data_IF_880464843785
#
_entry.id   IF_880464843785
#
_cell.length_a   1.000
_cell.length_b   1.000
_cell.length_c   1.000
_cell.angle_alpha   90.00
_cell.angle_beta   90.00
_cell.angle_gamma   90.00
#
_symmetry.space_group_name_H-M   'P 1'
#
loop_
_entity.id
_entity.type
_entity.pdbx_description
1 polymer ?
#
# COMPACT_ATOMS: atom_id res chain seq x y z
N UNK A 1 33.42 -21.05 10.66
CA UNK A 1 31.78 -19.93 10.32
C UNK A 1 32.43 -18.47 10.26
N UNK A 2 32.55 -18.17 8.88
CA UNK A 2 33.01 -16.68 8.78
C UNK A 2 32.27 -15.48 8.96
N UNK A 3 32.66 -15.10 10.50
CA UNK A 3 32.36 -13.40 10.28
C UNK A 3 31.96 -12.26 9.56
N UNK A 4 30.82 -12.39 8.39
CA UNK A 4 31.01 -11.52 8.08
C UNK A 4 30.98 -9.50 8.87
N UNK A 5 32.55 -9.51 8.33
CA UNK A 5 33.12 -8.49 9.14
C UNK A 5 32.47 -6.88 8.14
N UNK A 6 30.92 -6.09 8.35
CA UNK A 6 30.83 -4.98 7.59
C UNK A 6 31.76 -3.99 7.31
N UNK A 7 32.29 -3.77 6.14
CA UNK A 7 33.53 -2.58 6.54
C UNK A 7 32.53 -1.47 7.23
N UNK A 8 33.37 -0.52 8.17
CA UNK A 8 32.92 0.55 9.02
C UNK A 8 32.63 1.61 8.13
N UNK A 9 31.02 1.87 8.53
CA UNK A 9 30.76 3.36 8.16
C UNK A 9 31.47 4.71 8.06
N UNK A 10 31.88 5.35 6.87
CA UNK A 10 32.65 6.39 7.39
C UNK A 10 32.35 7.78 7.58
N UNK A 11 32.54 8.25 8.14
CA UNK A 11 32.35 10.03 8.65
C UNK A 11 31.34 10.78 7.66
N UNK A 12 30.56 11.33 7.81
CA UNK A 12 29.85 12.13 7.15
C UNK A 12 30.77 13.22 6.07
N UNK A 13 31.34 13.66 6.92
CA UNK A 13 32.75 15.19 6.73
C UNK A 13 33.58 14.21 5.31
N UNK A 14 34.02 13.22 5.61
CA UNK A 14 34.55 12.24 4.39
C UNK A 14 33.89 12.44 3.01
N UNK A 15 32.63 11.72 3.08
CA UNK A 15 31.71 11.32 2.27
C UNK A 15 31.03 12.31 1.28
N UNK A 16 30.83 13.68 1.99
CA UNK A 16 30.06 14.89 1.04
C UNK A 16 31.14 15.60 0.66
N UNK A 17 30.83 16.03 -0.38
CA UNK A 17 32.25 16.34 -1.49
C UNK A 17 32.66 17.47 -0.99
N UNK A 18 33.87 18.13 -0.62
CA UNK A 18 34.46 18.89 -0.23
C UNK A 18 35.27 19.45 -1.75
N UNK A 19 35.18 20.45 -2.39
CA UNK A 19 35.11 21.10 -3.12
C UNK A 19 36.43 20.77 -3.88
N UNK A 20 37.34 20.35 -3.25
CA UNK A 20 38.74 19.84 -3.74
C UNK A 20 38.66 18.32 -4.61
N UNK A 21 37.44 17.39 -4.08
CA UNK A 21 37.65 16.37 -4.41
C UNK A 21 37.32 16.00 -6.08
N UNK A 22 36.53 16.92 -6.59
CA UNK A 22 35.97 16.86 -7.89
C UNK A 22 37.23 17.70 -9.10
N UNK A 23 38.24 17.48 -8.64
CA UNK A 23 39.17 17.47 -9.41
C UNK A 23 38.82 17.22 -10.88
N UNK A 24 38.81 18.32 -12.23
CA UNK A 24 38.63 17.69 -13.37
C UNK A 24 39.70 16.28 -13.71
N UNK A 25 39.47 15.39 -14.38
CA UNK A 25 39.62 13.96 -14.25
C UNK A 25 40.69 14.20 -15.97
N UNK A 26 42.33 13.72 -15.72
CA UNK A 26 43.13 13.73 -16.00
C UNK A 26 43.28 12.63 -17.46
N UNK A 27 42.01 13.32 -18.49
CA UNK A 27 42.05 12.24 -19.85
C UNK A 27 42.65 12.09 -20.29
N UNK A 28 44.16 12.06 -20.05
CA UNK A 28 45.39 11.92 -20.59
C UNK A 28 46.09 10.63 -19.94
N UNK A 29 45.75 9.96 -19.01
CA UNK A 29 46.05 8.82 -18.29
C UNK A 29 45.28 7.94 -17.67
N UNK A 30 44.64 7.03 -18.61
CA UNK A 30 43.16 5.80 -18.52
C UNK A 30 43.71 4.96 -17.19
N UNK A 31 45.09 4.76 -16.63
CA UNK A 31 45.28 3.79 -15.69
C UNK A 31 45.17 5.10 -14.30
N UNK A 32 45.71 6.22 -14.10
CA UNK A 32 45.68 6.95 -13.18
C UNK A 32 43.99 7.19 -12.93
N UNK A 33 43.20 7.58 -13.97
CA UNK A 33 41.54 7.51 -14.09
C UNK A 33 40.76 6.36 -13.32
N UNK A 34 41.34 5.27 -13.80
CA UNK A 34 40.52 3.73 -13.41
C UNK A 34 40.78 3.61 -11.92
N UNK A 35 42.11 4.16 -11.19
CA UNK A 35 42.15 3.71 -9.72
C UNK A 35 41.52 5.11 -9.00
N UNK A 36 41.92 6.04 -9.82
CA UNK A 36 40.96 7.11 -9.15
C UNK A 36 39.21 6.66 -8.82
N UNK A 37 38.72 5.89 -9.73
CA UNK A 37 37.10 5.39 -9.55
C UNK A 37 37.23 4.27 -9.23
N UNK A 38 38.15 3.55 -9.32
CA UNK A 38 38.27 1.92 -8.44
C UNK A 38 38.41 2.31 -6.83
N UNK A 39 39.31 3.21 -6.38
CA UNK A 39 39.37 3.35 -5.36
C UNK A 39 38.51 4.19 -4.91
N UNK A 40 37.45 4.78 -5.31
CA UNK A 40 36.51 5.97 -5.12
C UNK A 40 35.33 4.85 -4.89
N UNK A 41 35.34 3.90 -5.69
CA UNK A 41 33.89 2.77 -5.57
C UNK A 41 33.89 2.39 -4.14
N UNK A 42 35.78 1.55 -4.16
CA UNK A 42 36.15 0.57 -3.03
C UNK A 42 35.73 1.37 -1.83
N UNK A 43 36.15 2.52 -1.65
CA UNK A 43 36.17 3.11 -0.43
C UNK A 43 35.54 3.68 0.22
N UNK A 44 33.94 4.11 -0.44
CA UNK A 44 32.89 4.33 -0.15
C UNK A 44 31.72 3.44 -0.39
N UNK A 45 31.97 2.42 -0.49
CA UNK A 45 31.05 0.95 -0.78
C UNK A 45 30.00 0.90 0.22
N UNK A 46 30.18 1.23 1.24
CA UNK A 46 29.01 0.69 2.60
C UNK A 46 28.10 2.22 2.62
N UNK A 47 29.19 3.32 2.25
CA UNK A 47 27.92 4.46 2.79
C UNK A 47 27.13 4.94 1.20
N UNK A 48 27.93 4.16 -0.06
CA UNK A 48 27.07 4.36 -1.23
C UNK A 48 26.01 2.79 -1.36
N UNK A 49 25.95 2.03 -0.79
CA UNK A 49 24.95 0.60 -0.40
C UNK A 49 23.62 1.34 0.89
N UNK A 50 24.07 2.37 1.41
CA UNK A 50 23.74 2.34 2.88
C UNK A 50 22.73 3.93 2.22
N UNK A 51 23.03 4.45 1.19
CA UNK A 51 22.55 5.81 0.68
C UNK A 51 21.06 5.42 -0.37
N UNK A 52 22.24 4.24 -1.08
CA UNK A 52 21.16 3.30 -1.89
C UNK A 52 19.67 2.81 -1.33
N UNK A 53 19.96 2.35 -0.26
CA UNK A 53 19.23 1.39 0.60
C UNK A 53 18.18 3.06 1.16
N UNK A 54 18.64 3.79 1.61
CA UNK A 54 17.97 4.76 2.06
C UNK A 54 17.17 5.81 1.31
N UNK A 55 17.89 6.43 -0.36
CA UNK A 55 16.74 6.00 -1.47
C UNK A 55 15.71 5.00 -1.96
N UNK A 56 15.90 3.94 -1.95
CA UNK A 56 14.79 3.28 -2.17
C UNK A 56 14.14 3.04 -1.01
N UNK A 57 14.05 3.29 0.36
CA UNK A 57 13.18 3.19 1.14
C UNK A 57 12.66 4.14 1.24
N UNK A 58 13.39 5.53 0.57
CA UNK A 58 12.04 7.00 0.68
C UNK A 58 11.39 6.99 -0.84
N UNK A 59 11.88 6.50 -2.08
CA UNK A 59 11.02 6.41 -2.99
C UNK A 59 10.11 4.85 -2.71
N UNK A 60 10.49 3.73 -2.45
CA UNK A 60 9.43 2.55 -2.16
C UNK A 60 8.35 3.18 -1.01
N UNK A 61 8.97 3.76 -0.09
CA UNK A 61 7.64 4.41 0.55
C UNK A 61 6.87 5.72 -0.02
N UNK A 62 7.28 6.19 -0.84
CA UNK A 62 6.72 7.76 -1.36
C UNK A 62 5.61 6.90 -2.81
N UNK A 63 6.22 5.80 -3.40
CA UNK A 63 5.71 5.40 -4.26
C UNK A 63 4.45 4.46 -3.93
N UNK A 64 4.59 3.43 -2.48
CA UNK A 64 3.72 2.35 -2.33
C UNK A 64 2.53 3.65 -1.26
N UNK A 65 2.83 4.77 -0.87
CA UNK A 65 1.94 5.54 -0.08
C UNK A 65 1.16 6.14 -1.36
N UNK A 66 1.15 6.22 -2.58
CA UNK A 66 0.65 6.51 -3.86
C UNK A 66 -0.14 5.52 -4.33
N UNK A 67 0.18 3.89 -4.35
CA UNK A 67 -0.61 3.07 -5.07
C UNK A 67 -1.93 2.74 -4.65
N UNK A 68 -2.13 3.21 -3.42
CA UNK A 68 -3.73 3.03 -2.73
C UNK A 68 -4.71 4.79 -3.28
N UNK A 69 -4.53 5.22 -4.22
CA UNK A 69 -5.55 6.04 -4.64
C UNK A 69 -6.85 5.78 -4.97
N UNK A 70 -7.28 5.23 -3.82
CA UNK A 70 -8.65 5.01 -3.94
C UNK A 70 -9.29 5.40 -2.26
N UNK A 71 -10.45 5.77 -2.72
CA UNK A 71 -11.85 5.88 -1.15
C UNK A 71 -12.81 4.80 -1.81
N UNK A 72 -13.15 3.95 -1.14
CA UNK A 72 -13.98 2.67 -0.93
C UNK A 72 -14.89 3.54 0.37
N UNK A 73 -16.23 3.31 -0.56
CA UNK A 73 -17.55 3.71 -0.03
C UNK A 73 -18.51 2.73 0.76
N UNK A 74 -18.55 2.49 1.39
CA UNK A 74 -19.94 1.04 1.62
C UNK A 74 -20.95 2.24 2.38
N UNK A 75 -21.93 2.15 0.96
CA UNK A 75 -23.33 2.49 0.85
C UNK A 75 -24.70 1.51 0.72
N UNK A 76 -25.47 1.49 1.51
CA UNK A 76 -26.35 0.19 1.84
C UNK A 76 -27.89 0.86 1.61
N UNK A 77 -29.09 0.89 0.82
CA UNK A 77 -30.48 1.29 1.04
C UNK A 77 -30.64 0.46 1.81
N UNK A 78 -31.55 1.43 3.03
CA UNK A 78 -32.39 0.95 4.42
C UNK A 78 -31.07 0.52 5.71
N UNK A 79 -29.78 1.29 5.21
CA UNK A 79 -29.00 1.03 6.68
C UNK A 79 -28.64 2.55 6.84
N UNK A 80 -29.04 3.34 7.88
CA UNK A 80 -29.16 4.56 8.37
C UNK A 80 -27.83 5.34 8.10
N UNK A 81 -26.30 4.06 7.66
CA UNK A 81 -24.83 4.75 8.32
C UNK A 81 -24.21 4.27 6.76
N UNK A 82 -23.17 4.96 6.65
CA UNK A 82 -22.15 4.50 5.36
C UNK A 82 -21.09 4.76 5.95
N UNK A 83 -20.14 3.99 5.68
CA UNK A 83 -18.87 4.03 5.76
C UNK A 83 -17.75 4.18 4.62
N UNK A 84 -16.57 5.34 4.98
CA UNK A 84 -16.08 5.92 3.89
C UNK A 84 -14.30 5.14 4.45
N UNK A 85 -13.41 4.71 3.71
CA UNK A 85 -12.23 4.23 3.77
C UNK A 85 -10.91 4.26 2.96
N UNK A 86 -10.16 4.70 3.03
CA UNK A 86 -8.96 5.58 2.14
C UNK A 86 -7.51 4.90 3.16
N UNK A 87 -6.33 5.20 2.38
CA UNK A 87 -5.63 5.60 2.95
C UNK A 87 -4.81 7.18 2.77
N UNK A 88 -4.25 7.59 3.30
CA UNK A 88 -3.85 9.14 3.65
C UNK A 88 -2.93 8.84 4.71
N UNK A 89 -1.56 9.74 3.51
CA UNK A 89 -0.18 9.44 4.37
C UNK A 89 0.28 8.26 4.82
N UNK A 90 -0.29 7.66 4.23
CA UNK A 90 0.37 5.66 4.63
C UNK A 90 -0.48 5.22 5.78
N UNK A 91 -1.46 6.18 6.44
CA UNK A 91 -2.10 5.82 7.82
C UNK A 91 -3.30 5.39 6.99
N UNK A 92 -4.17 3.56 7.37
CA UNK A 92 -5.51 3.72 6.82
C UNK A 92 -6.51 4.94 7.62
N UNK A 93 -7.01 5.80 6.89
CA UNK A 93 -8.19 6.67 7.58
C UNK A 93 -9.65 5.47 7.38
N UNK A 94 -10.60 5.28 8.71
CA UNK A 94 -11.85 4.77 8.68
C UNK A 94 -12.45 5.61 8.93
N UNK A 95 -14.12 5.73 8.55
CA UNK A 95 -15.46 6.41 9.50
C UNK A 95 -16.76 6.05 9.11
N UNK A 96 -17.18 5.92 9.81
CA UNK A 96 -18.85 5.59 9.62
C UNK A 96 -19.46 6.77 9.82
N UNK A 97 -20.28 7.25 8.63
CA UNK A 97 -21.39 8.31 8.78
C UNK A 97 -22.92 8.54 8.44
N UNK A 98 -23.45 9.01 9.05
CA UNK A 98 -24.78 8.82 8.64
C UNK A 98 -25.10 9.64 7.13
N UNK A 99 -26.03 8.51 6.52
CA UNK A 99 -25.99 8.81 4.84
C UNK A 99 -26.80 9.97 4.81
N UNK A 100 -27.34 10.75 4.95
CA UNK A 100 -28.03 12.07 5.28
C UNK A 100 -27.89 13.24 6.07
N UNK A 101 -26.57 13.09 6.29
CA UNK A 101 -25.25 13.81 7.12
C UNK A 101 -24.90 14.60 5.55
N UNK A 102 -24.98 16.32 5.98
CA UNK A 102 -24.47 16.43 4.95
C UNK A 102 -23.18 16.64 4.32
N UNK A 103 -23.15 17.09 3.07
CA UNK A 103 -21.45 17.03 2.86
C UNK A 103 -20.08 17.16 3.41
N UNK A 104 -20.53 18.61 3.50
CA UNK A 104 -20.00 19.66 4.45
C UNK A 104 -19.25 19.09 5.98
N UNK A 105 -20.09 18.22 6.55
CA UNK A 105 -19.74 17.82 7.67
C UNK A 105 -18.37 16.74 7.32
N UNK A 106 -18.22 15.97 6.45
CA UNK A 106 -17.69 15.04 6.16
C UNK A 106 -16.58 15.37 5.66
N UNK A 107 -16.50 16.41 4.69
CA UNK A 107 -15.01 17.43 4.10
C UNK A 107 -14.64 17.86 4.97
N UNK A 108 -15.29 18.39 5.86
CA UNK A 108 -13.82 19.15 7.54
C UNK A 108 -13.78 18.48 8.25
N UNK A 109 -14.37 17.27 8.32
CA UNK A 109 -13.85 16.11 9.20
C UNK A 109 -12.47 14.99 8.51
N UNK A 110 -12.38 15.47 7.36
CA UNK A 110 -11.35 14.79 6.49
C UNK A 110 -10.61 16.03 6.89
N UNK A 111 -10.65 16.88 6.54
CA UNK A 111 -9.86 18.08 6.68
C UNK A 111 -8.76 18.03 8.07
N UNK A 112 -9.90 18.69 8.71
CA UNK A 112 -9.36 18.04 10.28
C UNK A 112 -8.42 16.63 10.99
N UNK A 113 -8.78 15.73 10.19
CA UNK A 113 -8.07 14.95 10.23
C UNK A 113 -6.99 14.92 9.68
N UNK A 114 -6.55 15.65 8.11
CA UNK A 114 -5.35 15.18 7.55
C UNK A 114 -4.53 16.65 8.49
N UNK A 115 -5.15 17.84 8.65
CA UNK A 115 -4.18 18.93 8.88
C UNK A 115 -2.94 17.80 10.77
N UNK A 116 -3.70 16.92 11.45
CA UNK A 116 -3.30 16.26 12.17
C UNK A 116 -2.42 15.26 11.74
N UNK A 117 -2.29 14.83 10.40
CA UNK A 117 -1.40 13.84 9.84
C UNK A 117 -0.20 14.43 9.78
N UNK A 118 0.42 15.42 9.55
CA UNK A 118 1.92 16.12 9.03
C UNK A 118 2.64 16.40 10.80
N UNK A 119 1.95 16.16 12.00
CA UNK A 119 2.63 16.73 12.94
C UNK A 119 3.60 15.36 13.47
N UNK A 120 3.58 14.09 12.77
CA UNK A 120 4.50 12.94 12.99
C UNK A 120 5.88 12.75 12.97
N UNK A 121 6.61 13.85 13.23
CA UNK A 121 7.72 13.91 13.36
C UNK A 121 7.80 13.86 14.93
N UNK A 122 8.16 12.71 15.71
CA UNK A 122 8.30 12.96 17.11
C UNK A 122 7.08 12.53 18.52
N UNK A 123 6.50 11.55 18.46
CA UNK A 123 6.09 10.77 19.68
C UNK A 123 7.11 10.54 20.68
N UNK A 124 8.32 11.16 21.45
CA UNK A 124 8.73 11.06 22.21
C UNK A 124 8.07 10.58 23.49
N UNK A 125 8.57 9.86 24.44
CA UNK A 125 7.80 9.99 25.69
C UNK A 125 7.40 10.97 26.52
N UNK A 126 5.73 10.90 26.98
CA UNK A 126 5.68 11.78 28.11
C UNK A 126 6.75 11.98 29.70
N UNK A 127 7.27 12.88 29.72
CA UNK A 127 7.97 13.62 30.71
C UNK A 127 6.87 14.58 31.01
N UNK A 128 7.07 15.44 32.66
CA UNK A 128 5.76 15.92 33.12
C UNK A 128 6.47 17.71 33.17
N UNK A 129 6.12 18.61 32.60
CA UNK A 129 5.83 20.23 33.70
C UNK A 129 7.00 21.23 33.14
N UNK A 130 6.42 22.15 32.41
CA UNK A 130 6.42 23.65 33.18
C UNK A 130 6.23 24.92 32.00
N UNK A 131 4.94 25.40 31.82
CA UNK A 131 4.41 26.83 31.31
C UNK A 131 5.49 27.86 30.15
N UNK A 132 4.53 28.55 29.57
CA UNK A 132 4.49 28.94 28.29
C UNK A 132 4.79 30.92 28.23
N UNK A 133 4.81 31.39 27.09
CA UNK A 133 4.57 31.26 25.39
C UNK A 133 5.28 32.06 24.68
N UNK A 134 5.75 31.58 23.67
CA UNK A 134 5.76 32.33 22.30
C UNK A 134 7.05 31.62 21.25
N UNK A 135 6.72 31.20 20.59
CA UNK A 135 6.86 31.85 18.89
C UNK A 135 6.45 30.94 17.83
N UNK A 136 5.56 31.37 17.14
CA UNK A 136 4.84 30.50 16.12
C UNK A 136 4.18 29.50 15.95
N UNK A 137 2.83 29.63 16.07
CA UNK A 137 1.63 28.84 15.69
C UNK A 137 1.95 29.26 14.05
N UNK A 138 2.52 28.40 13.69
CA UNK A 138 2.42 27.88 11.80
C UNK A 138 0.90 27.90 11.30
N UNK A 139 0.49 28.59 11.23
CA UNK A 139 -1.32 28.64 10.97
C UNK A 139 -1.22 27.55 9.62
N UNK A 140 -1.06 26.05 10.14
CA UNK A 140 -1.54 25.29 8.77
C UNK A 140 -2.58 25.57 8.03
N UNK A 141 -2.23 26.06 6.79
CA UNK A 141 -3.22 26.42 6.10
C UNK A 141 -4.18 25.48 5.90
N UNK A 142 -5.49 25.18 6.22
CA UNK A 142 -6.20 24.06 6.13
C UNK A 142 -5.97 23.06 4.73
N UNK A 143 -6.19 22.51 4.95
CA UNK A 143 -5.99 21.48 4.09
C UNK A 143 -7.50 21.56 3.29
N UNK A 144 -7.31 21.83 1.68
CA UNK A 144 -8.22 22.33 0.74
C UNK A 144 -9.40 20.66 0.97
N UNK A 145 -10.19 20.39 1.10
CA UNK A 145 -11.26 19.18 0.92
C UNK A 145 -12.24 19.46 0.16
N UNK A 146 -11.90 18.95 -1.14
CA UNK A 146 -13.44 18.87 -2.44
C UNK A 146 -13.75 17.60 -2.97
N UNK A 147 -15.45 17.43 -2.94
CA UNK A 147 -15.86 16.02 -3.51
C UNK A 147 -15.56 16.86 -4.54
N UNK A 148 -15.43 15.91 -6.29
CA UNK A 148 -15.89 16.42 -7.78
C UNK A 148 -16.71 15.33 -8.60
N UNK A 149 -17.35 15.46 -9.24
CA UNK A 149 -18.23 14.71 -10.49
C UNK A 149 -17.77 15.77 -11.67
N UNK A 150 -17.29 14.45 -12.25
CA UNK A 150 -17.15 15.25 -13.85
C UNK A 150 -16.54 16.33 -14.17
N UNK A 151 -15.28 16.88 -12.88
CA UNK A 151 -14.98 18.14 -13.27
C UNK A 151 -15.55 19.19 -12.23
N UNK A 152 -16.65 19.17 -12.04
CA UNK A 152 -17.52 19.59 -11.08
C UNK A 152 -17.71 19.54 -9.39
N UNK A 153 -17.67 20.57 -8.98
CA UNK A 153 -17.71 20.50 -7.15
C UNK A 153 -19.20 20.05 -6.64
N UNK A 154 -19.41 19.07 -6.28
CA UNK A 154 -20.11 18.48 -5.30
C UNK A 154 -20.55 19.53 -4.38
N UNK A 155 -21.92 19.94 -4.18
CA UNK A 155 -22.49 20.72 -3.28
C UNK A 155 -22.25 20.05 -1.79
N UNK A 156 -22.06 21.25 -1.53
CA UNK A 156 -21.81 20.72 0.32
C UNK A 156 -22.77 20.24 0.74
N UNK A 157 -24.36 20.70 0.14
CA UNK A 157 -25.28 20.62 1.14
C UNK A 157 -26.14 19.38 0.56
N UNK A 158 -25.60 18.83 -0.45
CA UNK A 158 -25.91 17.01 -1.06
C UNK A 158 -25.60 15.85 0.43
N UNK A 159 -26.81 15.23 0.08
CA UNK A 159 -26.59 13.72 1.17
C UNK A 159 -25.46 13.33 1.15
N UNK A 160 -24.69 12.51 2.36
CA UNK A 160 -23.75 11.79 1.47
C UNK A 160 -24.14 10.46 0.85
N UNK A 161 -25.17 10.06 0.85
CA UNK A 161 -25.77 8.62 -0.32
C UNK A 161 -25.72 9.37 -1.47
N UNK A 162 -25.90 10.51 -1.59
CA UNK A 162 -25.88 10.57 -3.10
C UNK A 162 -24.67 11.55 -3.91
N UNK A 163 -23.87 12.16 -2.76
CA UNK A 163 -22.39 12.61 -2.67
C UNK A 163 -21.47 12.15 -3.16
N UNK A 164 -21.68 10.56 -2.60
CA UNK A 164 -20.42 9.31 -2.58
C UNK A 164 -20.60 8.69 -3.79
N UNK A 165 -20.54 8.60 -4.69
CA UNK A 165 -20.74 8.07 -6.22
C UNK A 165 -19.35 7.60 -7.08
N UNK A 166 -20.42 6.55 -7.98
CA UNK A 166 -18.90 6.21 -8.92
C UNK A 166 -18.52 7.19 -9.80
N UNK A 167 -17.58 7.30 -10.10
CA UNK A 167 -16.91 8.57 -11.16
C UNK A 167 -17.11 10.15 -10.23
N UNK A 168 -16.91 9.94 -8.57
CA UNK A 168 -16.61 10.86 -7.81
C UNK A 168 -14.98 10.80 -7.59
N UNK A 169 -14.38 12.31 -7.49
CA UNK A 169 -12.99 12.19 -7.11
C UNK A 169 -12.62 12.96 -5.42
N UNK A 170 -12.31 12.57 -5.16
CA UNK A 170 -12.33 13.07 -3.60
C UNK A 170 -10.63 13.85 -3.83
N UNK A 171 -10.44 14.81 -3.68
CA UNK A 171 -9.44 16.03 -3.56
C UNK A 171 -9.03 16.19 -2.21
N UNK A 172 -7.82 15.97 -1.24
CA UNK A 172 -7.52 16.20 -0.38
C UNK A 172 -6.09 17.16 -0.37
N UNK A 173 -6.08 18.58 -0.93
CA UNK A 173 -4.80 19.36 -1.38
C UNK A 173 -4.39 18.85 -2.26
N UNK A 174 -3.31 18.31 -2.91
CA UNK A 174 -2.92 18.18 -4.34
C UNK A 174 -3.34 16.44 -4.49
N UNK A 175 -3.52 15.82 -3.97
CA UNK A 175 -3.80 14.39 -3.71
C UNK A 175 -5.25 14.01 -4.51
N UNK A 176 -5.22 13.08 -5.35
CA UNK A 176 -6.55 12.51 -5.75
C UNK A 176 -7.09 11.35 -5.34
N UNK A 177 -8.28 11.04 -4.84
CA UNK A 177 -8.49 9.57 -4.54
C UNK A 177 -9.74 8.97 -5.54
N UNK A 178 -10.14 8.24 -5.85
CA UNK A 178 -11.21 7.69 -6.62
C UNK A 178 -12.02 6.92 -5.92
N UNK A 179 -13.62 7.58 -6.02
CA UNK A 179 -14.34 6.88 -5.17
C UNK A 179 -14.93 5.60 -5.61
N UNK A 180 -15.02 4.91 -5.01
CA UNK A 180 -15.47 3.66 -5.62
C UNK A 180 -17.03 3.39 -4.61
N UNK A 181 -17.80 3.30 -4.61
CA UNK A 181 -18.91 2.99 -4.09
C UNK A 181 -19.58 1.34 -4.41
N UNK A 182 -19.56 0.67 -3.27
CA UNK A 182 -20.19 -0.63 -3.16
C UNK A 182 -19.21 -1.07 -3.95
N UNK A 183 -17.70 -1.47 -4.07
CA UNK A 183 -17.08 -2.36 -4.93
C UNK A 183 -17.20 -3.72 -4.27
N UNK A 184 -17.48 -4.58 -5.09
CA UNK A 184 -17.68 -6.15 -4.77
C UNK A 184 -16.20 -6.65 -3.76
N UNK A 185 -16.71 -6.97 -2.69
CA UNK A 185 -15.61 -7.39 -1.59
C UNK A 185 -16.03 -8.62 -0.93
N UNK A 186 -14.55 -9.42 -0.53
CA UNK A 186 -15.36 -10.84 0.17
C UNK A 186 -15.30 -9.96 1.56
N UNK A 187 -16.54 -10.72 2.08
CA UNK A 187 -16.99 -10.23 3.63
C UNK A 187 -16.14 -11.48 4.36
N UNK A 188 -16.29 -12.30 3.60
CA UNK A 188 -15.79 -13.91 4.19
C UNK A 188 -14.81 -14.46 3.36
N UNK A 189 -13.46 -14.64 3.54
CA UNK A 189 -12.69 -15.56 2.69
C UNK A 189 -11.80 -16.42 3.26
N UNK A 190 -12.11 -17.70 3.89
CA UNK A 190 -11.56 -19.00 4.60
C UNK A 190 -11.30 -20.10 4.02
N UNK A 191 -10.38 -20.52 4.59
CA UNK A 191 -10.17 -21.99 3.99
C UNK A 191 -10.28 -23.25 5.10
N UNK A 192 -10.65 -24.38 4.49
CA UNK A 192 -10.94 -25.90 5.99
C UNK A 192 -9.47 -25.39 6.52
N UNK A 193 -9.99 -25.66 7.66
CA UNK A 193 -8.61 -25.58 9.36
C UNK A 193 -7.72 -26.71 8.72
N UNK A 194 -8.20 -27.90 7.93
CA UNK A 194 -7.37 -28.90 7.32
C UNK A 194 -7.34 -29.30 5.96
N UNK A 195 -6.54 -29.26 5.20
CA UNK A 195 -6.35 -29.70 4.08
C UNK A 195 -5.57 -30.97 3.56
N UNK A 196 -6.13 -32.12 2.68
CA UNK A 196 -5.84 -33.30 2.86
C UNK A 196 -5.63 -33.85 1.30
N UNK A 197 -4.38 -34.01 0.84
CA UNK A 197 -4.48 -34.76 -0.29
C UNK A 197 -5.58 -35.69 -0.78
N UNK A 198 -5.73 -35.13 -2.15
CA UNK A 198 -7.26 -36.40 -2.86
C UNK A 198 -8.41 -35.90 -2.10
N UNK A 199 -8.71 -35.00 -1.62
CA UNK A 199 -9.97 -34.36 -1.41
C UNK A 199 -10.17 -33.05 -1.59
N UNK A 200 -11.46 -32.73 -1.87
CA UNK A 200 -11.70 -31.28 -2.72
C UNK A 200 -11.48 -30.15 -1.53
N UNK A 201 -10.92 -28.92 -2.09
CA UNK A 201 -10.85 -27.88 -0.94
C UNK A 201 -12.34 -26.73 -1.19
N UNK A 202 -12.67 -26.71 -0.52
CA UNK A 202 -14.06 -25.83 -0.45
C UNK A 202 -13.40 -24.70 0.25
N UNK A 203 -13.18 -23.76 0.01
CA UNK A 203 -13.06 -22.54 0.64
C UNK A 203 -14.46 -21.70 0.85
N UNK A 204 -14.55 -20.95 2.47
CA UNK A 204 -15.99 -20.41 1.81
C UNK A 204 -15.45 -18.83 1.96
N UNK A 205 -16.13 -18.94 1.13
CA UNK A 205 -16.45 -17.09 0.38
C UNK A 205 -18.15 -16.80 0.52
N UNK A 206 -17.58 -15.43 0.84
CA UNK A 206 -18.93 -14.52 0.82
C UNK A 206 -18.53 -13.35 0.25
N UNK A 207 -19.89 -13.02 -0.95
CA UNK A 207 -19.06 -11.60 -1.22
C UNK A 207 -20.27 -10.68 -1.22
N UNK A 208 -19.69 -9.35 -0.72
CA UNK A 208 -20.88 -8.02 -0.79
C UNK A 208 -20.76 -7.40 -2.03
N UNK A 209 -21.61 -7.10 -2.33
CA UNK A 209 -21.97 -6.29 -3.42
C UNK A 209 -21.24 -6.76 -5.15
N UNK A 210 -21.79 -8.32 -5.01
CA UNK A 210 -20.90 -8.90 -6.25
C UNK A 210 -21.52 -9.77 -6.07
N UNK A 211 -21.09 -11.24 -7.09
CA UNK A 211 -21.89 -12.57 -7.22
C UNK A 211 -20.07 -13.61 -7.21
N UNK A 212 -20.41 -14.03 -6.08
CA UNK A 212 -18.84 -15.45 -6.19
C UNK A 212 -18.91 -16.06 -7.88
N UNK A 213 -19.71 -16.12 -8.90
CA UNK A 213 -19.77 -16.87 -10.10
C UNK A 213 -18.99 -15.27 -11.07
N UNK A 214 -18.84 -14.56 -10.63
CA UNK A 214 -18.38 -12.98 -11.42
C UNK A 214 -17.00 -13.01 -10.73
N UNK A 215 -17.12 -13.65 -9.97
CA UNK A 215 -14.81 -13.56 -9.40
C UNK A 215 -14.46 -14.89 -10.20
N UNK A 216 -12.76 -14.05 -9.99
CA UNK A 216 -11.69 -14.97 -10.36
C UNK A 216 -11.20 -15.64 -9.42
N UNK A 217 -10.95 -17.22 -9.02
CA UNK A 217 -10.25 -17.68 -8.23
C UNK A 217 -8.99 -18.19 -9.10
N UNK A 218 -7.94 -18.11 -8.14
CA UNK A 218 -6.54 -18.67 -8.16
C UNK A 218 -6.22 -19.50 -7.50
N UNK A 219 -5.22 -20.67 -7.45
CA UNK A 219 -5.08 -21.51 -6.31
C UNK A 219 -3.15 -21.55 -6.57
N UNK A 220 -2.43 -21.36 -5.64
CA UNK A 220 -1.41 -21.04 -5.46
C UNK A 220 -0.78 -22.52 -5.20
N UNK A 221 0.50 -22.77 -4.94
CA UNK A 221 0.76 -23.93 -4.13
C UNK A 221 2.06 -23.60 -3.95
N UNK A 222 2.86 -23.45 -2.98
CA UNK A 222 3.90 -22.96 -2.21
C UNK A 222 4.93 -24.30 -2.91
N UNK A 223 5.85 -22.97 -3.64
CA UNK A 223 7.27 -24.09 -4.03
C UNK A 223 8.09 -24.29 -3.21
N UNK A 224 8.85 -24.97 -3.36
CA UNK A 224 9.65 -25.42 -2.35
C UNK A 224 11.04 -24.01 -2.53
N UNK A 225 11.01 -23.01 -1.34
CA UNK A 225 11.54 -22.08 -0.78
C UNK A 225 12.22 -21.15 -1.38
N UNK A 226 12.34 -21.19 -2.56
CA UNK A 226 13.37 -20.31 -3.37
C UNK A 226 12.75 -19.73 -4.08
N UNK A 227 11.06 -19.03 -4.20
CA UNK A 227 10.14 -18.55 -5.43
C UNK A 227 9.23 -17.78 -4.80
N UNK A 228 9.58 -17.29 -3.56
CA UNK A 228 8.51 -16.26 -3.11
C UNK A 228 9.11 -14.72 -3.64
N UNK A 229 10.06 -13.98 -3.68
CA UNK A 229 10.06 -13.33 -4.32
C UNK A 229 9.76 -12.82 -5.85
N UNK A 230 9.74 -14.33 -6.34
CA UNK A 230 9.36 -13.91 -8.09
C UNK A 230 7.94 -13.53 -7.96
N UNK A 231 6.62 -13.35 -7.63
CA UNK A 231 5.59 -13.48 -7.52
C UNK A 231 5.42 -11.47 -7.90
N UNK A 232 5.76 -10.80 -6.85
CA UNK A 232 6.09 -9.37 -7.27
C UNK A 232 6.32 -8.96 -8.44
N UNK A 233 7.09 -9.94 -9.47
CA UNK A 233 8.03 -9.09 -10.87
C UNK A 233 6.99 -10.50 -11.51
N UNK A 234 5.79 -10.20 -12.46
CA UNK A 234 4.95 -10.44 -13.43
C UNK A 234 5.91 -11.41 -14.61
N UNK A 235 6.46 -12.59 -13.88
CA UNK A 235 6.78 -13.76 -14.51
C UNK A 235 6.13 -15.16 -15.18
N UNK A 236 5.78 -15.00 -16.18
CA UNK A 236 4.88 -16.16 -16.50
C UNK A 236 5.40 -17.55 -15.97
N UNK A 237 4.71 -18.77 -15.76
CA UNK A 237 4.97 -20.00 -15.82
C UNK A 237 4.48 -20.73 -14.75
N UNK A 238 3.59 -21.10 -14.96
CA UNK A 238 2.55 -22.55 -14.62
C UNK A 238 1.35 -23.02 -14.13
N UNK A 239 1.13 -23.96 -15.31
CA UNK A 239 0.20 -24.45 -15.28
C UNK A 239 -1.20 -23.65 -14.87
N UNK A 240 -2.60 -23.22 -15.07
CA UNK A 240 -3.36 -23.13 -14.64
C UNK A 240 -4.71 -23.78 -14.56
N UNK A 241 -5.19 -24.01 -13.43
CA UNK A 241 -6.49 -25.06 -13.59
C UNK A 241 -7.34 -23.49 -13.08
N UNK A 242 -8.14 -23.16 -13.85
CA UNK A 242 -9.43 -22.60 -14.23
C UNK A 242 -10.45 -23.10 -13.89
N UNK A 243 -10.86 -23.14 -12.76
CA UNK A 243 -11.96 -24.06 -12.29
C UNK A 243 -13.00 -22.90 -12.11
N UNK A 244 -13.96 -23.20 -13.22
CA UNK A 244 -15.43 -22.43 -13.45
C UNK A 244 -16.16 -23.28 -12.40
N UNK A 245 -16.76 -22.32 -11.30
CA UNK A 245 -17.85 -22.89 -10.44
C UNK A 245 -18.73 -23.85 -11.12
N UNK A 246 -18.67 -25.03 -11.11
CA UNK A 246 -19.58 -25.69 -11.58
C UNK A 246 -21.05 -26.09 -10.53
N UNK A 247 -21.73 -25.36 -11.16
CA UNK A 247 -23.17 -25.55 -10.39
C UNK A 247 -23.58 -27.24 -10.10
N UNK A 248 -23.25 -27.78 -8.82
CA UNK A 248 -23.81 -29.11 -8.24
C UNK A 248 -24.36 -29.97 -8.94
N UNK A 249 -22.97 -31.26 -9.19
CA UNK A 249 -23.06 -32.44 -10.04
C UNK A 249 -22.42 -33.32 -9.08
N UNK A 250 -22.77 -34.68 -9.08
CA UNK A 250 -22.39 -35.87 -8.08
C UNK A 250 -20.95 -36.13 -8.58
N UNK A 251 -20.51 -36.91 -7.21
CA UNK A 251 -19.41 -37.49 -7.19
C UNK A 251 -19.64 -39.00 -7.74
N UNK A 252 -18.08 -39.07 -8.37
CA UNK A 252 -18.40 -40.41 -9.08
C UNK A 252 -16.46 -40.83 -8.06
N UNK A 253 -16.76 -42.12 -7.64
CA UNK A 253 -15.61 -42.75 -7.20
C UNK A 253 -14.55 -42.77 -8.02
N UNK A 254 -13.10 -43.33 -7.56
CA UNK A 254 -12.12 -43.73 -8.10
C UNK A 254 -10.71 -43.40 -8.59
N UNK A 255 -9.65 -43.32 -7.88
CA UNK A 255 -8.46 -43.61 -8.06
C UNK A 255 -7.78 -43.18 -6.90
N UNK A 256 -6.50 -43.95 -6.32
CA UNK A 256 -5.24 -43.35 -5.43
C UNK A 256 -4.12 -43.12 -6.07
N UNK A 257 -3.51 -41.98 -6.34
CA UNK A 257 -2.68 -41.27 -7.05
C UNK A 257 -1.64 -39.67 -6.64
N UNK A 258 -0.91 -40.02 -5.62
CA UNK A 258 0.12 -39.01 -5.51
C UNK A 258 -0.61 -37.60 -4.92
N UNK A 259 0.57 -37.56 -3.75
CA UNK A 259 0.09 -36.16 -2.56
C UNK A 259 0.36 -34.83 -3.42
N UNK A 260 -0.90 -33.86 -3.48
CA UNK A 260 -1.27 -32.79 -4.07
C UNK A 260 -2.11 -32.13 -2.48
N UNK A 261 -0.96 -31.14 -1.86
CA UNK A 261 -1.28 -30.05 -0.71
C UNK A 261 -1.14 -28.77 -1.35
N UNK A 262 -2.54 -28.31 -1.33
CA UNK A 262 -2.45 -26.57 -2.29
C UNK A 262 -3.16 -26.13 -0.81
N UNK A 263 -2.42 -24.77 -0.71
CA UNK A 263 -2.69 -23.64 0.26
C UNK A 263 -2.74 -22.50 -0.40
N UNK A 264 -4.07 -21.81 -0.19
CA UNK A 264 -4.34 -20.94 -0.75
C UNK A 264 -3.83 -19.15 0.02
N UNK A 265 -2.99 -18.84 -1.24
CA UNK A 265 -2.87 -17.31 -0.43
C UNK A 265 -3.75 -16.59 -1.68
N UNK A 266 -5.03 -15.84 -0.50
CA UNK A 266 -5.44 -14.72 -1.05
C UNK A 266 -4.70 -13.45 -1.03
N UNK A 267 -4.63 -13.65 -2.13
CA UNK A 267 -3.76 -12.03 -2.59
C UNK A 267 -4.90 -11.32 -2.33
N UNK A 268 -4.84 -10.73 -0.73
CA UNK A 268 -5.49 -9.41 -0.51
C UNK A 268 -4.71 -8.13 -1.10
N UNK A 269 -4.89 -7.95 -2.25
CA UNK A 269 -4.61 -6.68 -2.07
C UNK A 269 -4.99 -5.56 -1.58
N UNK A 270 -3.98 -4.64 -0.64
CA UNK A 270 -4.55 -3.91 0.26
C UNK A 270 -3.91 -2.67 -0.97
#
# INVERSE_FOLDING_TARGET
MAALELPALRPWADFYPGAERFSRPDLRDPTKWNHRVINNLLYYQTNYMAMAVGVFLLVGRWFISRMDDRVVVRCIPGEPKLTISFILDGSHRHMLRDQTEKLAKVLFRISNNAAKGGSQVGRAKKSKKSKPPLLLAAVAEPVVVKLLYDGEAVSENAENSEAWKDGTVLHIGETRYEVQRNRPNFTRAQLPGCLLAGFPVCPRLEVEFGRLEDCELTWYKPGRLEHALHLLRGGRGGKVHVLRPAARQQVPHGTPGDPQLEVVLLEQVW
#
